data_IF_867040678227
#
_entry.id   IF_867040678227
#
_cell.length_a   1.000
_cell.length_b   1.000
_cell.length_c   1.000
_cell.angle_alpha   90.00
_cell.angle_beta   90.00
_cell.angle_gamma   90.00
#
_symmetry.space_group_name_H-M   'P 1'
#
loop_
_entity.id
_entity.type
_entity.pdbx_description
1 polymer ?
#
# COMPACT_ATOMS: atom_id res chain seq x y z
N UNK A 1 -5.07 16.82 26.34
CA UNK A 1 -5.99 16.39 24.76
C UNK A 1 -4.72 17.83 24.35
N UNK A 2 -3.69 16.47 23.82
CA UNK A 2 -2.60 17.23 23.01
C UNK A 2 -3.21 17.80 21.66
N UNK A 3 -3.21 18.86 21.13
CA UNK A 3 -3.50 19.20 19.46
C UNK A 3 -2.89 18.42 18.59
N UNK A 4 -3.38 17.61 17.76
CA UNK A 4 -2.74 17.51 16.06
C UNK A 4 -1.33 18.68 15.63
N UNK A 5 -1.55 19.59 16.27
CA UNK A 5 -0.62 20.84 15.98
C UNK A 5 0.60 20.05 16.43
N UNK A 6 0.73 19.33 17.78
CA UNK A 6 1.92 19.14 18.87
C UNK A 6 2.72 18.20 17.99
N UNK A 7 2.07 17.10 16.65
CA UNK A 7 2.65 15.82 16.33
C UNK A 7 3.30 16.56 14.80
N UNK A 8 3.60 17.98 15.25
CA UNK A 8 3.87 18.73 13.40
C UNK A 8 5.15 19.29 13.68
N UNK A 9 6.06 18.98 14.83
CA UNK A 9 7.42 19.49 15.32
C UNK A 9 8.43 18.81 14.72
N UNK A 10 8.70 18.47 13.52
CA UNK A 10 9.95 18.15 12.84
C UNK A 10 9.44 17.99 11.16
N UNK A 11 8.56 17.57 10.89
CA UNK A 11 8.59 16.80 9.40
C UNK A 11 7.68 17.63 8.44
N UNK A 12 8.05 18.45 7.26
CA UNK A 12 7.61 18.86 6.34
C UNK A 12 6.10 18.67 5.88
N UNK A 13 5.04 19.44 6.04
CA UNK A 13 4.15 19.28 5.93
C UNK A 13 3.48 19.20 4.34
N UNK A 14 3.82 18.09 3.41
CA UNK A 14 3.11 17.51 2.25
C UNK A 14 1.74 18.23 1.83
N UNK A 15 1.23 18.82 0.89
CA UNK A 15 -0.26 19.32 0.64
C UNK A 15 -0.40 17.48 0.36
N UNK A 16 -2.24 17.30 0.41
CA UNK A 16 -2.87 16.29 0.17
C UNK A 16 -2.44 16.05 -1.54
N UNK A 17 -2.11 16.72 -2.62
CA UNK A 17 -1.51 16.50 -3.40
C UNK A 17 -0.37 16.00 -3.83
N UNK A 18 0.81 16.77 -3.44
CA UNK A 18 2.05 16.03 -2.99
C UNK A 18 2.02 14.79 -2.32
N UNK A 19 1.30 14.49 -1.25
CA UNK A 19 1.22 13.02 -0.66
C UNK A 19 0.90 12.22 -1.92
N UNK A 20 -0.68 12.79 -2.93
CA UNK A 20 -0.76 11.80 -3.23
C UNK A 20 0.04 11.55 -4.58
N UNK A 21 1.43 12.19 -5.25
CA UNK A 21 2.21 11.75 -6.23
C UNK A 21 3.31 11.23 -5.32
N UNK A 22 3.44 11.35 -3.91
CA UNK A 22 4.31 10.70 -3.63
C UNK A 22 4.00 8.83 -3.24
N UNK A 23 3.01 8.82 -2.47
CA UNK A 23 2.00 7.60 -2.52
C UNK A 23 2.41 6.90 -3.54
N UNK A 24 1.69 7.24 -4.68
CA UNK A 24 1.49 6.90 -5.84
C UNK A 24 2.53 6.38 -6.57
N UNK A 25 3.58 6.99 -6.43
CA UNK A 25 5.05 6.76 -7.02
C UNK A 25 5.63 5.57 -6.30
N UNK A 26 5.19 5.30 -4.68
CA UNK A 26 5.71 4.25 -3.94
C UNK A 26 4.87 3.12 -3.87
N UNK A 27 3.73 3.07 -4.43
CA UNK A 27 2.63 2.25 -4.33
C UNK A 27 3.35 1.34 -5.68
N UNK A 28 3.16 2.16 -6.50
CA UNK A 28 3.73 1.55 -8.16
C UNK A 28 5.54 0.83 -8.16
N UNK A 29 5.98 1.70 -6.85
CA UNK A 29 7.78 1.11 -6.58
C UNK A 29 7.35 -0.46 -6.07
N UNK A 30 6.38 -0.35 -5.03
CA UNK A 30 6.57 -1.74 -4.19
C UNK A 30 5.79 -2.59 -4.61
N UNK A 31 4.55 -2.53 -5.80
CA UNK A 31 4.23 -3.21 -6.67
C UNK A 31 5.04 -3.79 -7.92
N UNK A 32 5.80 -3.09 -8.62
CA UNK A 32 6.83 -3.66 -9.36
C UNK A 32 8.17 -4.41 -8.79
N UNK A 33 8.53 -4.27 -7.30
CA UNK A 33 9.76 -4.78 -6.54
C UNK A 33 8.87 -6.02 -5.88
N UNK A 34 7.41 -5.76 -5.43
CA UNK A 34 6.88 -7.38 -5.27
C UNK A 34 6.93 -8.59 -6.40
N UNK A 35 6.85 -7.98 -7.48
CA UNK A 35 6.85 -9.05 -8.52
C UNK A 35 8.17 -9.53 -8.43
N UNK A 36 9.43 -9.31 -8.37
CA UNK A 36 11.07 -9.47 -7.62
C UNK A 36 11.15 -10.39 -6.69
N UNK A 37 9.77 -10.71 -5.69
CA UNK A 37 9.69 -11.62 -4.74
C UNK A 37 9.36 -12.71 -5.14
N UNK A 38 10.30 -14.10 -5.23
CA UNK A 38 9.73 -15.49 -5.87
C UNK A 38 8.11 -15.98 -4.85
N UNK A 39 8.43 -15.49 -3.45
CA UNK A 39 7.51 -16.32 -2.78
C UNK A 39 6.05 -15.50 -2.70
N UNK A 40 6.30 -14.20 -2.73
CA UNK A 40 5.14 -13.48 -3.54
C UNK A 40 4.32 -13.86 -4.64
N UNK A 41 5.57 -14.02 -5.91
CA UNK A 41 4.91 -14.11 -7.04
C UNK A 41 4.40 -15.85 -6.91
N UNK A 42 4.86 -16.42 -6.39
CA UNK A 42 4.40 -18.19 -6.06
C UNK A 42 2.42 -18.09 -5.43
N UNK A 43 2.70 -16.97 -4.32
CA UNK A 43 1.74 -16.74 -3.76
C UNK A 43 0.59 -16.09 -4.22
N UNK A 44 0.58 -15.24 -5.28
CA UNK A 44 -0.08 -14.55 -6.38
C UNK A 44 -0.84 -15.62 -7.54
N UNK A 45 -0.20 -16.46 -7.81
CA UNK A 45 -0.29 -17.65 -8.91
C UNK A 45 -1.17 -18.69 -8.06
N UNK A 46 -0.52 -18.96 -7.01
CA UNK A 46 -1.87 -19.89 -5.89
C UNK A 46 -3.35 -19.68 -5.92
N UNK A 47 -3.13 -18.13 -5.42
CA UNK A 47 -4.49 -17.31 -4.95
C UNK A 47 -4.86 -17.25 -6.58
N UNK A 48 -4.66 -16.64 -7.32
CA UNK A 48 -5.53 -16.72 -8.68
C UNK A 48 -5.69 -18.57 -9.22
N UNK A 49 -4.68 -19.39 -8.87
CA UNK A 49 -5.60 -20.62 -9.62
C UNK A 49 -6.49 -21.29 -8.43
N UNK A 50 -6.34 -21.26 -6.93
CA UNK A 50 -7.46 -21.61 -6.24
C UNK A 50 -8.63 -20.80 -6.47
N UNK A 51 -8.79 -19.50 -6.71
CA UNK A 51 -10.13 -18.87 -7.00
C UNK A 51 -10.58 -18.88 -8.03
N UNK A 52 -9.76 -20.03 -9.57
CA UNK A 52 -10.10 -20.05 -10.69
C UNK A 52 -11.18 -21.34 -10.32
N UNK A 53 -10.50 -22.56 -9.45
CA UNK A 53 -10.67 -23.63 -8.96
C UNK A 53 -12.12 -23.35 -8.28
N UNK A 54 -11.79 -23.02 -7.47
CA UNK A 54 -12.89 -22.48 -6.44
C UNK A 54 -14.10 -21.38 -7.24
N UNK A 55 -15.07 -21.83 -7.43
CA UNK A 55 -16.47 -21.32 -8.56
C UNK A 55 -17.42 -20.93 -7.13
N UNK A 56 -16.74 -20.23 -6.32
CA UNK A 56 -17.99 -19.93 -5.55
C UNK A 56 -17.33 -18.52 -4.54
N UNK A 57 -17.13 -17.59 -5.55
CA UNK A 57 -17.19 -16.18 -5.21
C UNK A 57 -16.42 -15.31 -4.15
N UNK A 58 -15.25 -15.96 -3.56
CA UNK A 58 -14.17 -15.67 -2.81
C UNK A 58 -13.07 -14.94 -4.06
N UNK A 59 -13.33 -12.97 -3.76
CA UNK A 59 -12.66 -12.36 -4.02
C UNK A 59 -11.18 -12.59 -2.67
N UNK A 60 -10.04 -12.63 -3.62
CA UNK A 60 -8.73 -12.28 -2.98
C UNK A 60 -8.92 -11.15 -2.66
N UNK A 61 -8.42 -11.32 -0.82
CA UNK A 61 -8.88 -9.78 -0.36
C UNK A 61 -7.41 -9.74 0.25
N UNK A 62 -6.45 -10.26 0.24
CA UNK A 62 -5.07 -10.17 0.62
C UNK A 62 -4.49 -11.75 -0.38
N UNK A 63 -3.40 -11.40 -0.63
CA UNK A 63 -2.29 -12.49 -0.75
C UNK A 63 -1.32 -12.48 0.33
N UNK A 64 -0.89 -14.01 0.63
CA UNK A 64 -0.64 -13.71 1.93
C UNK A 64 0.77 -14.83 1.70
N UNK A 65 2.17 -14.50 2.11
CA UNK A 65 3.42 -15.30 1.74
C UNK A 65 4.33 -15.22 3.13
N UNK A 66 5.36 -16.27 3.23
CA UNK A 66 6.11 -15.95 4.34
C UNK A 66 7.87 -15.67 3.86
N UNK A 67 8.75 -15.12 3.80
CA UNK A 67 9.78 -14.68 4.30
C UNK A 67 10.82 -14.23 5.15
N UNK A 68 11.55 -14.68 5.34
CA UNK A 68 12.72 -13.92 5.87
C UNK A 68 12.31 -14.04 7.45
N UNK A 69 11.08 -15.38 7.86
CA UNK A 69 11.04 -15.62 9.16
C UNK A 69 9.80 -14.60 10.20
N UNK A 70 9.07 -14.14 9.12
CA UNK A 70 7.86 -13.16 8.68
C UNK A 70 6.84 -13.60 7.69
N UNK A 71 5.55 -13.42 8.29
CA UNK A 71 4.43 -13.62 7.16
C UNK A 71 3.74 -12.00 6.62
N UNK A 72 3.94 -12.09 5.77
CA UNK A 72 3.53 -10.90 4.51
C UNK A 72 1.54 -11.43 4.55
N UNK A 73 1.24 -9.95 4.91
CA UNK A 73 -0.27 -9.81 3.50
C UNK A 73 -0.50 -8.77 2.93
N UNK A 74 -0.24 -8.91 1.83
CA UNK A 74 -0.58 -7.65 0.98
C UNK A 74 -2.18 -7.56 0.19
N UNK A 75 -2.78 -6.27 0.21
CA UNK A 75 -3.88 -6.38 -0.18
C UNK A 75 -3.26 -4.91 -1.19
N UNK A 76 -4.35 -5.19 -2.22
CA UNK A 76 -4.44 -3.62 -3.39
C UNK A 76 -5.64 -3.99 -3.91
N UNK A 77 -6.02 -2.67 -3.89
CA UNK A 77 -7.18 -2.27 -4.43
C UNK A 77 -7.40 -1.18 -5.42
N UNK A 78 -7.59 -1.27 -6.69
CA UNK A 78 -8.21 0.18 -7.45
C UNK A 78 -9.77 -0.13 -7.56
N UNK A 79 -9.94 1.51 -7.15
CA UNK A 79 -11.31 1.80 -8.02
C UNK A 79 -11.53 2.86 -8.76
N UNK A 80 -12.11 2.45 -9.97
CA UNK A 80 -12.54 3.57 -10.88
C UNK A 80 -13.76 4.25 -10.32
N UNK A 81 -13.94 5.46 -10.59
CA UNK A 81 -15.42 6.06 -10.76
C UNK A 81 -15.59 7.14 -11.97
N UNK A 82 -16.60 6.48 -13.20
CA UNK A 82 -16.53 7.71 -14.42
C UNK A 82 -17.62 8.75 -13.48
N UNK A 83 -16.88 10.05 -14.02
CA UNK A 83 -17.74 11.42 -13.60
C UNK A 83 -19.10 11.25 -14.56
N UNK A 84 -20.19 11.22 -13.83
CA UNK A 84 -21.72 10.99 -14.57
C UNK A 84 -21.71 12.21 -15.28
N UNK A 85 -21.60 13.05 -15.61
CA UNK A 85 -21.55 14.18 -16.80
C UNK A 85 -21.33 13.90 -18.24
N UNK A 86 -22.30 13.55 -18.33
CA UNK A 86 -22.13 13.26 -20.26
C UNK A 86 -21.40 14.09 -20.86
N UNK A 87 -20.29 13.18 -21.63
CA UNK A 87 -19.09 14.17 -22.41
C UNK A 87 -17.98 13.90 -21.46
N UNK A 88 -17.78 14.11 -20.54
CA UNK A 88 -16.36 13.84 -19.38
C UNK A 88 -15.62 12.73 -20.23
N UNK A 89 -14.68 12.56 -19.96
CA UNK A 89 -13.41 11.66 -20.61
C UNK A 89 -12.67 11.59 -19.38
N UNK A 90 -13.10 12.35 -18.25
CA UNK A 90 -12.20 11.97 -16.83
C UNK A 90 -13.29 11.06 -16.20
N UNK A 91 -12.03 10.06 -15.50
CA UNK A 91 -12.43 8.75 -14.31
C UNK A 91 -11.55 9.36 -13.33
N UNK A 92 -12.59 9.83 -11.67
CA UNK A 92 -11.92 9.31 -10.41
C UNK A 92 -11.17 7.97 -10.45
N UNK A 93 -10.31 7.84 -10.21
CA UNK A 93 -9.37 6.90 -9.81
C UNK A 93 -8.79 6.95 -7.98
N UNK A 94 -8.96 5.80 -7.32
CA UNK A 94 -8.43 5.50 -6.32
C UNK A 94 -7.34 4.53 -6.50
N UNK A 95 -6.33 4.37 -5.74
CA UNK A 95 -5.94 3.48 -5.36
C UNK A 95 -5.30 2.82 -4.41
N UNK A 96 -5.22 2.09 -3.36
CA UNK A 96 -4.88 1.74 -2.01
C UNK A 96 -4.22 0.51 -2.25
N UNK A 97 -2.82 0.58 -1.40
CA UNK A 97 -2.18 -0.51 -1.03
C UNK A 97 -1.61 -0.84 0.45
N UNK A 98 -2.33 -1.78 1.38
CA UNK A 98 -2.32 -2.32 2.44
C UNK A 98 -0.92 -3.76 2.64
N UNK A 99 -0.02 -3.60 3.70
CA UNK A 99 0.77 -4.04 3.76
C UNK A 99 1.11 -4.38 5.15
N UNK A 100 0.35 -5.79 5.92
CA UNK A 100 0.88 -6.42 6.92
C UNK A 100 2.14 -7.16 6.95
N UNK A 101 3.07 -7.22 8.07
CA UNK A 101 4.07 -8.13 8.58
C UNK A 101 3.84 -8.77 10.04
N UNK A 102 3.77 -9.88 9.77
CA UNK A 102 4.32 -10.28 11.28
C UNK A 102 5.14 -11.19 11.65
N UNK A 103 5.45 -11.59 12.32
CA UNK A 103 6.78 -12.18 12.88
C UNK A 103 6.25 -14.02 13.15
N UNK A 104 6.92 -14.58 12.33
CA UNK A 104 6.16 -15.99 12.56
C UNK A 104 5.91 -16.67 13.64
N UNK A 105 7.59 -16.37 14.68
CA UNK A 105 7.06 -16.47 16.17
C UNK A 105 6.88 -14.94 16.94
N UNK A 106 5.75 -15.52 17.88
CA UNK A 106 5.13 -14.67 18.76
C UNK A 106 3.97 -13.67 18.40
N UNK A 107 3.06 -13.21 19.27
CA UNK A 107 1.80 -12.98 18.85
C UNK A 107 1.76 -11.26 18.80
N UNK A 108 3.00 -10.82 18.94
CA UNK A 108 2.22 -8.99 18.71
C UNK A 108 3.70 -8.25 18.28
N UNK A 109 3.91 -8.39 17.16
CA UNK A 109 4.49 -7.33 16.30
C UNK A 109 4.08 -7.41 14.94
N UNK A 110 2.72 -6.48 14.97
CA UNK A 110 2.10 -6.22 14.09
C UNK A 110 2.27 -4.69 13.14
N UNK A 111 3.10 -4.94 12.00
CA UNK A 111 3.41 -3.90 11.33
C UNK A 111 2.39 -3.81 10.30
N UNK A 112 1.84 -2.76 10.19
CA UNK A 112 0.60 -2.00 9.35
C UNK A 112 1.34 -0.92 8.66
N UNK A 113 1.24 -1.42 7.07
CA UNK A 113 1.27 0.01 6.16
C UNK A 113 0.26 0.08 5.51
N UNK A 114 -0.37 1.34 5.28
CA UNK A 114 -1.16 1.68 4.58
C UNK A 114 -1.35 3.29 3.56
N UNK A 115 -1.49 2.75 2.40
CA UNK A 115 -1.08 3.72 1.30
C UNK A 115 -2.45 4.19 0.63
N UNK A 116 -3.07 5.07 -0.08
CA UNK A 116 -3.49 5.63 -0.72
C UNK A 116 -3.37 6.53 -1.32
N UNK A 117 -3.86 6.57 -2.33
CA UNK A 117 -3.76 7.77 -3.86
C UNK A 117 -5.03 7.95 -4.25
N UNK A 118 -5.20 9.22 -4.48
CA UNK A 118 -6.33 9.10 -5.55
C UNK A 118 -6.25 10.57 -6.41
N UNK A 119 -6.01 10.46 -7.85
CA UNK A 119 -6.30 11.39 -8.94
C UNK A 119 -7.22 10.91 -9.89
N UNK A 120 -7.24 12.05 -11.19
CA UNK A 120 -8.43 12.31 -11.82
C UNK A 120 -7.31 11.63 -13.33
N UNK A 121 -7.97 10.47 -13.77
CA UNK A 121 -7.45 10.43 -15.42
C UNK A 121 -7.94 10.56 -16.61
N UNK A 122 -7.42 11.05 -17.68
CA UNK A 122 -8.00 11.73 -18.81
C UNK A 122 -7.58 10.61 -20.03
N UNK A 123 -8.20 9.67 -20.66
CA UNK A 123 -7.36 8.99 -21.65
C UNK A 123 -6.59 7.74 -21.32
N UNK A 124 -6.83 7.39 -19.45
CA UNK A 124 -5.66 6.58 -19.28
C UNK A 124 -4.68 7.25 -18.83
N UNK A 125 -4.09 8.39 -18.85
CA UNK A 125 -3.25 9.02 -18.16
C UNK A 125 -3.41 9.90 -17.45
N UNK A 126 -3.17 10.10 -16.19
CA UNK A 126 -3.16 10.65 -15.10
C UNK A 126 -3.01 12.27 -15.06
N UNK A 127 -3.92 13.49 -15.12
CA UNK A 127 -4.31 14.04 -15.26
C UNK A 127 -3.88 15.45 -13.67
N UNK A 128 -4.13 15.01 -13.12
CA UNK A 128 -3.98 15.86 -11.61
C UNK A 128 -4.11 14.45 -10.56
N UNK A 129 -3.31 15.09 -9.31
CA UNK A 129 -3.66 14.58 -8.11
C UNK A 129 -4.75 15.25 -7.29
N UNK A 130 -5.40 14.34 -6.33
CA UNK A 130 -6.58 14.82 -6.06
C UNK A 130 -6.08 14.60 -4.22
N UNK A 131 -5.64 13.85 -3.90
CA UNK A 131 -5.25 13.10 -2.57
C UNK A 131 -4.57 12.48 -2.12
N UNK A 132 -3.57 12.11 -1.25
CA UNK A 132 -2.84 11.00 -1.07
C UNK A 132 -3.09 10.65 1.07
N UNK A 133 -2.67 9.51 1.51
CA UNK A 133 -2.84 9.01 2.83
C UNK A 133 -1.65 8.01 2.88
N UNK A 134 -1.07 8.48 3.78
CA UNK A 134 -0.08 7.60 4.20
C UNK A 134 -0.15 7.59 5.89
N UNK A 135 -0.12 6.28 6.17
CA UNK A 135 -0.25 5.17 7.88
C UNK A 135 1.15 4.57 7.39
N UNK A 136 1.65 4.15 9.26
CA UNK A 136 2.18 3.29 9.34
C UNK A 136 2.12 3.19 11.12
N UNK A 137 1.82 1.78 11.02
CA UNK A 137 1.29 1.33 12.13
C UNK A 137 2.45 0.31 12.73
N UNK A 138 3.33 0.24 13.92
CA UNK A 138 4.49 -0.58 14.15
C UNK A 138 3.96 -0.59 15.79
N UNK A 139 3.71 -2.12 15.54
CA UNK A 139 2.85 -1.80 17.35
C UNK A 139 4.34 -2.09 18.69
N UNK A 140 5.67 -1.62 17.72
CA UNK A 140 6.55 -1.00 18.88
C UNK A 140 6.96 0.52 18.61
N UNK A 141 6.45 1.13 17.92
CA UNK A 141 6.57 2.66 17.64
C UNK A 141 4.86 3.08 17.54
N UNK A 142 5.08 4.16 17.89
CA UNK A 142 4.03 5.41 17.33
C UNK A 142 2.96 5.01 16.59
N UNK A 143 2.01 5.47 15.69
CA UNK A 143 1.57 5.40 14.61
C UNK A 143 1.90 6.84 13.90
N UNK A 144 2.17 6.77 12.79
CA UNK A 144 2.40 7.74 11.66
C UNK A 144 1.84 7.97 10.55
N UNK A 145 1.48 9.22 10.26
CA UNK A 145 0.84 9.41 8.77
C UNK A 145 1.57 10.40 8.49
N UNK A 146 1.13 10.22 7.13
CA UNK A 146 1.64 11.37 5.98
C UNK A 146 3.28 11.59 5.93
N UNK A 147 3.70 12.89 5.58
CA UNK A 147 5.10 12.26 5.29
C UNK A 147 6.38 11.66 6.58
N UNK A 148 6.03 11.76 7.35
CA UNK A 148 6.62 10.91 8.34
C UNK A 148 6.13 10.12 8.73
N UNK A 149 5.26 9.17 8.07
CA UNK A 149 4.95 7.58 7.32
C UNK A 149 6.03 7.38 6.57
N UNK A 150 6.04 8.06 4.96
CA UNK A 150 7.01 7.89 4.12
C UNK A 150 7.87 7.37 4.53
N UNK A 151 8.87 8.71 5.12
CA UNK A 151 10.56 8.31 5.65
C UNK A 151 10.65 6.91 6.42
N UNK A 152 9.79 6.64 7.35
CA UNK A 152 9.93 5.09 7.51
C UNK A 152 9.70 3.80 6.93
N UNK A 153 9.18 3.92 5.45
CA UNK A 153 8.65 2.97 4.90
C UNK A 153 9.69 2.08 4.56
N UNK A 154 10.82 2.87 4.23
CA UNK A 154 12.50 1.99 3.63
C UNK A 154 12.94 0.94 4.48
N UNK A 155 12.95 1.86 5.75
CA UNK A 155 13.42 0.87 7.02
C UNK A 155 12.61 -0.47 7.08
N UNK A 156 11.02 -0.14 6.92
CA UNK A 156 10.11 -0.83 7.67
C UNK A 156 9.67 -1.93 6.74
N UNK A 157 9.90 -1.89 5.18
CA UNK A 157 9.73 -2.78 4.14
C UNK A 157 11.20 -3.33 3.57
N UNK A 158 12.21 -2.81 4.03
CA UNK A 158 13.54 -3.22 3.56
C UNK A 158 13.29 -5.05 3.80
N UNK A 159 13.34 -5.38 4.42
CA UNK A 159 13.49 -7.12 4.48
C UNK A 159 12.73 -7.31 3.82
N UNK A 160 11.13 -7.17 2.86
CA UNK A 160 10.77 -7.75 2.45
C UNK A 160 11.18 -7.65 0.51
N UNK A 161 12.18 -6.77 0.75
CA UNK A 161 12.79 -7.00 -0.61
C UNK A 161 14.35 -7.50 -0.58
N UNK A 162 14.74 -7.65 0.65
CA UNK A 162 16.14 -7.97 0.79
C UNK A 162 16.02 -9.78 0.48
N UNK A 163 17.67 -10.16 -0.60
CA UNK A 163 17.32 -11.50 -0.86
C UNK A 163 18.24 -12.06 0.33
N UNK A 164 17.37 -13.15 0.28
CA UNK A 164 17.95 -14.31 1.57
C UNK A 164 19.17 -14.98 0.38
N UNK A 165 20.01 -14.92 1.61
CA UNK A 165 21.40 -15.45 1.44
C UNK A 165 21.19 -16.71 1.70
N UNK A 166 21.82 -17.73 0.52
CA UNK A 166 21.67 -19.69 1.04
C UNK A 166 22.18 -19.84 1.81
#
# INVERSE_FOLDING_TARGET
MTTRAEQLRTGEVLSPVELGKKTHAIIINVATKLQEVPEFRNALYDAFFNTNLAFEGRNIDRIRFQKGGYIYGIAYKAERSHSVSKGDPSSHVSISLSIIKNPVAFPRNLLYVDLTTEFDETHGEISQFTDGTARVQDASLDVREGAGALEKMPKILGDLFTPIKP
#
